data_IF_473808360209
#
_entry.id   IF_473808360209
#
_cell.length_a   1.000
_cell.length_b   1.000
_cell.length_c   1.000
_cell.angle_alpha   90.00
_cell.angle_beta   90.00
_cell.angle_gamma   90.00
#
_symmetry.space_group_name_H-M   'P 1'
#
loop_
_entity.id
_entity.type
_entity.pdbx_description
1 polymer ?
#
# COMPACT_ATOMS: atom_id res chain seq x y z
N UNK A 1 2.40 14.79 -12.44
CA UNK A 1 2.30 13.11 -11.73
C UNK A 1 3.29 12.82 -11.05
N UNK A 2 2.60 12.35 -9.59
CA UNK A 2 3.14 12.63 -7.99
C UNK A 2 3.92 11.31 -8.30
N UNK A 3 5.01 11.02 -7.15
CA UNK A 3 5.34 9.87 -6.83
C UNK A 3 4.57 8.54 -6.77
N UNK A 4 3.67 9.00 -6.04
CA UNK A 4 2.70 8.04 -5.70
C UNK A 4 1.89 7.68 -6.72
N UNK A 5 1.44 8.84 -7.35
CA UNK A 5 0.97 8.21 -8.43
C UNK A 5 1.99 6.73 -9.76
N UNK A 6 2.94 8.00 -9.69
CA UNK A 6 3.82 6.72 -10.62
C UNK A 6 4.31 4.92 -9.94
N UNK A 7 4.26 4.96 -9.29
CA UNK A 7 4.33 3.40 -8.14
C UNK A 7 3.21 2.94 -8.40
N UNK A 8 2.05 3.59 -8.24
CA UNK A 8 0.94 2.88 -7.98
C UNK A 8 0.60 1.87 -9.92
N UNK A 9 0.78 3.02 -10.53
CA UNK A 9 0.94 2.85 -12.12
C UNK A 9 2.07 1.72 -12.54
N UNK A 10 3.10 1.96 -11.57
CA UNK A 10 4.62 0.55 -11.66
C UNK A 10 3.46 -0.85 -11.05
N UNK A 11 2.57 -1.05 -10.03
CA UNK A 11 2.52 -1.70 -9.26
C UNK A 11 1.39 -2.63 -9.93
N UNK A 12 0.27 -1.83 -10.24
CA UNK A 12 -0.79 -2.59 -11.67
C UNK A 12 -0.23 -3.07 -12.87
N UNK A 13 0.59 -2.69 -12.94
CA UNK A 13 1.29 -2.71 -14.35
C UNK A 13 1.88 -4.07 -14.25
N UNK A 14 2.21 -4.25 -13.05
CA UNK A 14 3.19 -5.18 -12.71
C UNK A 14 2.22 -6.65 -12.31
N UNK A 15 1.41 -6.04 -11.38
CA UNK A 15 -0.04 -7.34 -11.22
C UNK A 15 -0.67 -7.77 -12.85
N UNK A 16 -0.96 -7.02 -13.44
CA UNK A 16 -0.97 -7.04 -14.97
C UNK A 16 -0.20 -7.96 -15.12
N UNK A 17 1.01 -8.13 -15.55
CA UNK A 17 2.41 -8.80 -16.02
C UNK A 17 2.33 -10.13 -15.56
N UNK A 18 1.52 -9.94 -14.35
CA UNK A 18 1.73 -11.67 -13.89
C UNK A 18 0.45 -12.20 -13.94
N UNK A 19 -0.61 -12.00 -14.68
CA UNK A 19 -1.70 -12.24 -14.68
C UNK A 19 -2.98 -12.15 -14.03
N UNK A 20 -2.57 -10.63 -13.09
CA UNK A 20 -3.55 -10.35 -12.04
C UNK A 20 -4.26 -9.25 -12.16
N UNK A 21 -5.16 -9.14 -12.73
CA UNK A 21 -6.54 -7.73 -12.84
C UNK A 21 -7.36 -7.44 -11.47
N UNK A 22 -6.84 -6.65 -10.53
CA UNK A 22 -8.11 -5.95 -9.98
C UNK A 22 -9.19 -5.73 -10.10
N UNK A 23 -10.48 -6.14 -9.57
CA UNK A 23 -11.93 -6.00 -10.78
C UNK A 23 -11.81 -4.49 -9.91
N UNK A 24 -11.27 -3.65 -9.53
CA UNK A 24 -11.56 -2.11 -9.34
C UNK A 24 -10.15 -1.17 -9.68
N UNK A 25 -10.13 -0.16 -10.88
CA UNK A 25 -9.22 0.73 -10.25
C UNK A 25 -9.68 1.95 -9.40
N UNK A 26 -10.63 2.19 -9.13
CA UNK A 26 -10.95 3.25 -7.64
C UNK A 26 -9.46 2.71 -6.94
N UNK A 27 -8.93 3.55 -6.35
CA UNK A 27 -8.03 3.52 -5.33
C UNK A 27 -7.91 3.86 -3.42
N UNK A 28 -8.06 2.92 -2.85
CA UNK A 28 -7.74 4.00 -1.27
C UNK A 28 -6.55 3.41 -0.57
N UNK A 29 -6.12 4.32 0.03
CA UNK A 29 -4.47 4.51 0.34
C UNK A 29 -4.68 4.08 2.18
N UNK A 30 -3.80 2.85 2.22
CA UNK A 30 -4.35 2.62 3.71
C UNK A 30 -2.76 2.68 4.00
N UNK A 31 -2.22 3.89 5.07
CA UNK A 31 -0.76 3.37 6.14
C UNK A 31 -0.52 2.85 6.76
N UNK A 32 0.20 1.56 7.23
CA UNK A 32 0.28 1.02 8.23
C UNK A 32 1.96 0.88 8.56
N UNK A 33 1.83 0.53 9.67
CA UNK A 33 2.96 0.42 10.69
C UNK A 33 3.62 -1.20 10.75
N UNK A 34 5.04 -1.24 10.81
CA UNK A 34 5.24 -3.11 11.23
C UNK A 34 4.82 -2.96 12.45
N UNK A 35 3.79 -4.38 12.42
CA UNK A 35 3.02 -4.83 13.57
C UNK A 35 2.89 -6.39 13.47
N UNK A 36 2.40 -6.61 14.71
CA UNK A 36 1.91 -7.99 15.00
C UNK A 36 0.91 -8.71 14.17
N UNK A 37 0.63 -8.12 12.83
CA UNK A 37 -0.02 -9.13 11.62
C UNK A 37 -1.30 -8.78 11.51
N UNK A 38 -2.16 -8.25 12.44
CA UNK A 38 -3.74 -7.95 12.15
C UNK A 38 -3.84 -5.98 12.37
N UNK A 39 -4.67 -5.74 11.08
CA UNK A 39 -4.29 -4.16 11.08
C UNK A 39 -6.26 -4.18 11.60
N UNK A 40 -6.65 -3.39 12.55
CA UNK A 40 -8.40 -2.97 12.52
C UNK A 40 -7.64 -1.29 12.04
N UNK A 41 -9.12 -0.67 11.23
CA UNK A 41 -8.54 0.32 9.99
C UNK A 41 -9.87 0.61 10.11
N UNK A 42 -10.51 2.21 10.41
CA UNK A 42 -11.45 2.82 10.28
C UNK A 42 -11.88 2.93 8.76
N UNK A 43 -13.09 3.12 8.41
CA UNK A 43 -13.43 3.97 6.93
C UNK A 43 -12.58 5.38 6.74
N UNK A 44 -12.51 5.97 7.66
CA UNK A 44 -11.98 7.23 7.35
C UNK A 44 -10.81 7.11 7.55
N UNK A 45 -10.04 6.09 7.34
CA UNK A 45 -8.32 5.96 7.81
C UNK A 45 -7.88 5.83 6.44
N UNK A 46 -8.90 5.12 5.70
CA UNK A 46 -8.48 5.28 4.10
C UNK A 46 -8.87 6.01 3.22
N UNK A 47 -7.50 6.75 2.45
CA UNK A 47 -7.20 7.97 1.66
C UNK A 47 -7.33 7.96 0.62
N UNK A 48 -7.91 9.28 -0.34
CA UNK A 48 -7.66 8.80 -1.61
C UNK A 48 -6.40 9.29 -2.32
N UNK A 49 -5.57 8.96 -3.16
CA UNK A 49 -4.09 9.17 -3.68
C UNK A 49 -3.69 10.48 -3.24
N UNK A 50 -5.24 11.24 -4.13
CA UNK A 50 -4.81 12.48 -4.14
C UNK A 50 -4.42 13.02 -2.50
N UNK A 51 -5.02 12.90 -1.52
CA UNK A 51 -5.12 13.03 -0.36
C UNK A 51 -4.05 12.42 0.37
N UNK A 52 -3.55 11.37 -0.12
CA UNK A 52 -1.88 10.93 0.32
C UNK A 52 -0.72 11.60 -0.15
N UNK A 53 -0.73 12.00 -1.35
CA UNK A 53 0.75 12.30 -2.20
C UNK A 53 1.50 12.61 -1.51
N UNK A 54 1.07 13.74 -0.73
CA UNK A 54 1.95 14.85 0.06
C UNK A 54 2.74 14.12 1.06
N UNK A 55 2.24 13.31 1.95
CA UNK A 55 2.48 12.24 3.23
C UNK A 55 3.41 10.91 2.51
N UNK A 56 3.34 10.62 1.40
CA UNK A 56 3.94 9.61 0.52
C UNK A 56 5.28 10.49 0.41
N UNK A 57 5.40 11.89 -0.05
CA UNK A 57 6.77 12.78 -0.49
C UNK A 57 7.16 12.53 0.80
N UNK A 58 7.17 12.80 1.93
CA UNK A 58 7.37 12.91 3.12
C UNK A 58 8.22 11.41 3.50
N UNK A 59 8.25 10.23 3.62
CA UNK A 59 8.09 9.29 3.38
C UNK A 59 9.19 8.95 2.58
N UNK A 60 9.34 9.18 1.12
CA UNK A 60 10.76 9.39 0.29
C UNK A 60 12.03 10.15 0.79
N UNK A 61 11.85 10.92 1.55
CA UNK A 61 12.43 11.45 1.95
C UNK A 61 13.10 11.65 3.17
N UNK A 62 12.39 10.94 4.14
CA UNK A 62 12.38 10.80 5.38
C UNK A 62 13.81 9.57 5.84
N UNK A 63 14.44 8.82 4.81
CA UNK A 63 15.65 8.12 4.75
C UNK A 63 14.94 6.79 5.47
N UNK A 64 14.12 6.18 5.46
CA UNK A 64 13.61 4.84 5.75
C UNK A 64 14.72 3.84 4.95
N UNK A 65 14.91 2.74 5.44
CA UNK A 65 15.28 2.08 4.32
C UNK A 65 14.61 1.02 3.28
N UNK A 66 13.15 1.03 3.92
CA UNK A 66 12.31 0.60 2.58
C UNK A 66 10.87 1.31 3.09
N UNK A 67 10.00 1.32 2.04
CA UNK A 67 8.63 1.45 2.16
C UNK A 67 8.40 0.62 1.43
N UNK A 68 7.34 -0.79 1.94
CA UNK A 68 6.26 -1.55 0.80
C UNK A 68 5.35 -0.71 0.59
N UNK A 69 4.80 -0.90 -0.94
CA UNK A 69 3.46 -0.68 -1.30
C UNK A 69 2.99 -2.41 -1.90
N UNK A 70 1.69 -2.31 -1.63
CA UNK A 70 1.13 -3.38 -1.50
C UNK A 70 -0.39 -3.63 -1.85
N UNK A 71 -0.17 -4.33 -2.69
CA UNK A 71 -2.37 -4.95 -2.74
C UNK A 71 -2.61 -5.37 -1.75
N UNK A 72 -3.90 -5.08 -1.29
CA UNK A 72 -4.61 -6.11 -0.08
C UNK A 72 -5.77 -6.72 -0.77
N UNK A 73 -6.04 -6.32 -2.10
CA UNK A 73 -7.65 -6.92 -2.52
C UNK A 73 -8.35 -5.80 -2.04
N UNK A 74 -9.88 -6.18 -2.12
CA UNK A 74 -10.80 -5.00 -2.87
C UNK A 74 -11.86 -4.91 -1.94
N UNK A 75 -12.48 -3.52 -1.11
CA UNK A 75 -13.08 -3.16 -0.41
C UNK A 75 -14.17 -1.98 -0.45
N UNK A 76 -15.80 -2.24 -0.56
CA UNK A 76 -16.09 -1.43 -0.85
C UNK A 76 -16.15 -0.83 -2.77
N UNK A 77 -16.00 -1.91 -3.30
CA UNK A 77 -15.47 -1.46 -4.80
C UNK A 77 -14.09 -0.59 -5.13
N UNK A 78 -13.33 -0.63 -4.02
CA UNK A 78 -11.82 0.30 -4.64
C UNK A 78 -11.07 -0.87 -3.76
N UNK A 79 -9.66 -0.95 -4.52
CA UNK A 79 -8.39 -1.10 -4.46
C UNK A 79 -7.49 -0.76 -3.42
N UNK A 80 -7.87 -1.84 -2.47
CA UNK A 80 -6.99 -0.99 -1.25
C UNK A 80 -5.25 -1.44 -1.64
N UNK A 81 -4.72 -0.25 -1.21
CA UNK A 81 -3.44 -0.57 -0.91
C UNK A 81 -2.41 -0.13 0.40
N UNK A 82 -1.84 -0.92 0.39
CA UNK A 82 -1.18 -0.28 2.04
C UNK A 82 0.11 0.14 1.52
N UNK A 83 0.55 1.05 2.34
CA UNK A 83 1.94 1.38 2.34
C UNK A 83 2.62 1.36 3.71
N UNK A 84 2.99 0.59 4.18
CA UNK A 84 3.99 -0.46 5.21
C UNK A 84 5.27 0.58 5.72
N UNK A 85 5.13 1.39 6.49
CA UNK A 85 6.12 2.01 6.84
C UNK A 85 7.20 1.13 7.86
N UNK A 86 8.39 1.35 8.22
CA UNK A 86 8.87 0.71 9.15
C UNK A 86 9.03 1.53 10.45
N UNK A 87 9.39 0.66 11.67
CA UNK A 87 9.39 1.94 12.57
C UNK A 87 10.34 2.49 12.56
N UNK A 88 10.05 3.90 13.41
CA UNK A 88 11.89 4.41 13.49
C UNK A 88 12.98 4.24 13.95
N UNK A 89 12.68 3.27 14.62
CA UNK A 89 13.39 2.44 15.47
C UNK A 89 14.41 1.89 14.54
N UNK A 90 14.47 1.00 13.27
CA UNK A 90 14.94 0.12 12.16
C UNK A 90 16.46 1.35 11.83
N UNK A 91 15.86 2.79 12.17
CA UNK A 91 17.22 3.40 11.69
C UNK A 91 17.05 4.62 10.28
N UNK A 92 16.90 5.86 10.91
CA UNK A 92 16.93 6.35 9.72
C UNK A 92 18.21 6.57 8.87
N UNK A 93 18.36 6.70 7.49
CA UNK A 93 19.66 7.71 6.96
C UNK A 93 19.23 9.03 6.09
N UNK A 94 19.01 10.02 6.81
CA UNK A 94 18.20 11.39 6.40
C UNK A 94 19.71 11.69 4.65
N UNK A 95 18.86 12.06 3.85
CA UNK A 95 19.64 12.18 2.60
C UNK A 95 19.69 10.89 1.44
N UNK A 96 19.53 9.77 2.24
CA UNK A 96 19.20 8.75 1.24
C UNK A 96 17.70 8.83 0.49
N UNK A 97 17.52 8.68 -0.28
CA UNK A 97 16.40 7.97 -0.78
C UNK A 97 15.72 6.87 -0.36
N UNK A 98 14.13 6.57 0.22
CA UNK A 98 13.90 5.55 0.85
C UNK A 98 13.02 4.68 -0.37
N UNK A 99 13.84 3.58 -0.66
CA UNK A 99 13.36 2.75 -1.40
C UNK A 99 11.64 2.12 -1.45
N UNK A 100 11.18 1.95 -3.07
CA UNK A 100 9.54 1.32 -2.19
C UNK A 100 9.86 -0.57 -2.74
N UNK A 101 9.71 -0.68 -2.37
CA UNK A 101 8.96 -2.74 -2.92
C UNK A 101 7.61 -2.65 -2.98
N UNK A 102 7.37 -3.18 -4.33
CA UNK A 102 5.99 -3.59 -4.44
C UNK A 102 5.67 -5.09 -4.27
N UNK A 103 4.58 -5.50 -4.29
CA UNK A 103 4.09 -6.77 -3.49
C UNK A 103 2.33 -6.98 -3.70
N UNK A 104 2.36 -8.11 -2.82
CA UNK A 104 0.69 -8.65 -2.96
C UNK A 104 0.26 -8.88 -4.29
N UNK A 105 -1.42 -9.50 -4.59
CA UNK A 105 -2.00 -9.44 -2.98
C UNK A 105 -1.60 -10.76 -2.76
N UNK A 106 -2.09 -11.08 -1.67
CA UNK A 106 -1.35 -12.23 -0.73
C UNK A 106 -2.35 -13.06 -1.13
N UNK A 107 -1.67 -14.46 -1.37
CA UNK A 107 -2.59 -15.50 -2.02
C UNK A 107 -3.66 -15.98 -1.28
N UNK A 108 -4.06 -15.42 -0.25
CA UNK A 108 -5.20 -15.71 0.61
C UNK A 108 -6.60 -15.17 -0.10
N UNK A 109 -5.77 -13.58 -0.72
CA UNK A 109 -6.72 -12.30 -1.31
C UNK A 109 -7.40 -12.88 -2.61
N UNK A 110 -6.07 -14.03 -3.60
CA UNK A 110 -6.39 -14.50 -4.87
C UNK A 110 -7.58 -15.51 -4.45
N UNK A 111 -7.34 -16.63 -3.64
CA UNK A 111 -8.09 -17.64 -3.12
C UNK A 111 -9.47 -17.16 -2.57
N UNK A 112 -9.70 -15.50 -2.55
CA UNK A 112 -10.85 -14.88 -1.63
C UNK A 112 -11.32 -13.91 -2.91
N UNK A 113 -11.50 -14.31 -3.82
CA UNK A 113 -11.55 -13.29 -5.22
C UNK A 113 -11.85 -12.03 -4.86
N UNK A 114 -10.27 -11.63 -4.86
CA UNK A 114 -10.08 -10.34 -4.44
C UNK A 114 -10.60 -9.58 -3.17
N UNK A 115 -11.46 -10.48 -2.24
CA UNK A 115 -12.00 -9.80 -0.73
C UNK A 115 -10.34 -9.80 0.12
N UNK A 116 -10.34 -8.03 0.76
CA UNK A 116 -9.33 -8.29 1.41
C UNK A 116 -9.15 -8.89 2.49
N UNK A 117 -7.78 -9.01 2.89
CA UNK A 117 -6.87 -9.90 3.23
C UNK A 117 -7.41 -10.30 4.38
N UNK A 118 -7.50 -11.42 5.25
CA UNK A 118 -8.12 -11.67 6.70
C UNK A 118 -7.06 -10.72 7.95
N UNK A 119 -6.15 -10.30 7.29
CA UNK A 119 -5.47 -9.61 8.35
C UNK A 119 -5.76 -8.09 8.27
N UNK A 120 -6.78 -7.73 7.68
CA UNK A 120 -7.56 -6.46 7.30
C UNK A 120 -8.76 -6.35 7.92
N UNK A 121 -9.37 -5.76 8.57
CA UNK A 121 -10.41 -5.40 9.02
C UNK A 121 -10.57 -4.04 8.64
N UNK A 122 -11.65 -3.70 8.46
CA UNK A 122 -12.10 -2.18 8.06
C UNK A 122 -13.52 -2.05 8.47
N UNK A 123 -14.29 -0.86 9.42
CA UNK A 123 -15.25 -0.53 10.04
C UNK A 123 -15.49 0.68 9.69
#
# INVERSE_FOLDING_TARGET
>A
MSALSNYLDVLLHWLESIGLQPPSQDVRILEISLGDGTYHVRRDELRKPLDYEARFEELLRAGYPWLNMSCYGVHDRSLIVAIEVPSPRVGLSPGFATRVNLSGPARIVLDQQWRVDSVLTIE
#
